data_IF_651925783530
#
_entry.id   IF_651925783530
#
_cell.length_a   1.000
_cell.length_b   1.000
_cell.length_c   1.000
_cell.angle_alpha   90.00
_cell.angle_beta   90.00
_cell.angle_gamma   90.00
#
_symmetry.space_group_name_H-M   'P 1'
#
loop_
_entity.id
_entity.type
_entity.pdbx_description
1 polymer ?
#
# COMPACT_ATOMS: atom_id res chain seq x y z
N UNK A 1 -14.04 22.07 32.96
CA UNK A 1 -15.30 22.20 33.08
C UNK A 1 -15.59 21.50 31.57
N UNK A 2 -15.70 20.60 31.44
CA UNK A 2 -15.66 20.04 29.52
C UNK A 2 -16.88 19.13 30.57
N UNK A 3 -18.31 19.66 29.33
CA UNK A 3 -19.51 18.72 29.38
C UNK A 3 -19.21 17.85 28.38
N UNK A 4 -19.96 16.35 29.25
CA UNK A 4 -20.11 15.05 28.26
C UNK A 4 -21.26 15.23 27.61
N UNK A 5 -21.06 14.84 26.23
CA UNK A 5 -22.30 15.19 25.70
C UNK A 5 -22.88 13.66 26.23
N UNK A 6 -24.32 14.60 26.78
CA UNK A 6 -25.27 13.44 26.89
C UNK A 6 -25.90 12.81 25.88
N UNK A 7 -25.70 11.61 25.87
CA UNK A 7 -26.80 10.70 25.07
C UNK A 7 -27.73 10.43 25.57
N UNK A 8 -28.82 11.08 24.82
CA UNK A 8 -30.44 11.41 25.27
C UNK A 8 -31.13 10.08 24.69
N UNK A 9 -30.60 8.87 25.81
CA UNK A 9 -31.71 7.53 25.81
C UNK A 9 -33.29 8.07 25.43
N UNK A 10 -33.95 7.91 24.56
CA UNK A 10 -35.49 8.19 23.95
C UNK A 10 -35.89 7.36 25.36
N UNK A 11 -37.05 8.09 26.08
CA UNK A 11 -37.70 7.74 26.88
C UNK A 11 -38.46 6.46 26.59
N UNK A 12 -38.41 5.24 27.37
CA UNK A 12 -38.86 3.59 27.20
C UNK A 12 -40.27 4.26 27.72
N UNK A 13 -41.04 4.70 27.89
CA UNK A 13 -42.77 5.00 27.90
C UNK A 13 -43.51 4.77 26.92
N UNK A 14 -42.99 4.55 25.64
CA UNK A 14 -43.42 3.91 24.29
C UNK A 14 -43.31 3.00 23.98
N UNK A 15 -44.68 2.30 24.16
CA UNK A 15 -44.95 1.09 24.11
C UNK A 15 -44.91 0.19 23.52
N UNK A 16 -43.78 0.34 22.05
CA UNK A 16 -43.56 -0.69 20.85
C UNK A 16 -42.31 -0.94 20.71
N UNK A 17 -41.69 -1.38 21.31
CA UNK A 17 -40.53 -2.49 21.44
C UNK A 17 -39.80 -3.02 22.61
N UNK A 18 -40.00 -3.42 23.96
CA UNK A 18 -39.07 -3.32 24.67
C UNK A 18 -38.24 -4.91 23.72
N UNK A 19 -36.87 -5.02 24.30
CA UNK A 19 -36.32 -6.49 23.64
C UNK A 19 -36.82 -7.37 24.39
N UNK A 20 -36.94 -8.62 23.40
CA UNK A 20 -37.51 -10.00 23.79
C UNK A 20 -36.81 -10.27 25.36
N UNK A 21 -37.65 -10.72 26.40
CA UNK A 21 -36.99 -11.38 27.89
C UNK A 21 -35.84 -12.15 27.03
N UNK A 22 -34.93 -12.12 27.80
CA UNK A 22 -34.10 -13.31 27.77
C UNK A 22 -34.31 -14.82 28.20
N UNK A 23 -34.25 -15.86 28.00
CA UNK A 23 -34.77 -17.08 28.34
C UNK A 23 -33.46 -18.27 28.54
N UNK A 24 -33.75 -18.64 29.49
CA UNK A 24 -32.43 -20.21 29.26
C UNK A 24 -33.26 -21.13 29.73
N UNK A 25 -32.18 -22.28 29.53
CA UNK A 25 -33.38 -23.41 29.95
C UNK A 25 -32.80 -24.41 31.29
N UNK A 26 -33.32 -25.53 31.61
CA UNK A 26 -33.05 -25.71 33.19
C UNK A 26 -31.58 -26.16 33.43
N UNK A 27 -30.47 -26.64 32.35
CA UNK A 27 -29.04 -26.33 32.42
C UNK A 27 -27.89 -25.17 32.39
N UNK A 28 -28.97 -24.04 32.42
CA UNK A 28 -28.51 -22.85 32.51
C UNK A 28 -28.13 -22.33 31.33
N UNK A 29 -28.58 -22.38 30.03
CA UNK A 29 -28.26 -21.90 28.59
C UNK A 29 -29.08 -21.04 28.42
N UNK A 30 -28.73 -19.89 27.34
CA UNK A 30 -29.80 -18.95 26.45
C UNK A 30 -30.25 -20.02 25.47
N UNK A 31 -31.88 -19.59 25.72
CA UNK A 31 -32.24 -19.90 24.82
C UNK A 31 -33.27 -19.24 24.26
N UNK A 32 -33.30 -17.98 24.41
CA UNK A 32 -34.42 -16.65 23.96
C UNK A 32 -33.93 -15.35 24.33
N UNK A 33 -34.19 -14.77 23.36
CA UNK A 33 -33.52 -13.12 23.33
C UNK A 33 -32.35 -12.82 23.07
N UNK A 34 -31.38 -13.78 22.65
CA UNK A 34 -29.87 -13.43 22.79
C UNK A 34 -29.11 -12.05 21.83
N UNK A 35 -29.93 -11.66 20.79
CA UNK A 35 -29.86 -10.52 20.30
C UNK A 35 -30.78 -9.39 20.41
N UNK A 36 -30.25 -8.41 20.98
CA UNK A 36 -30.96 -7.29 21.08
C UNK A 36 -30.52 -5.62 20.46
N UNK A 37 -31.16 -5.70 19.18
CA UNK A 37 -30.62 -4.33 18.69
C UNK A 37 -31.56 -2.98 19.19
N UNK A 38 -30.75 -2.22 19.60
CA UNK A 38 -30.92 -1.03 20.03
C UNK A 38 -30.45 0.22 18.41
N UNK A 39 -31.56 1.13 18.47
CA UNK A 39 -31.13 1.94 17.58
C UNK A 39 -31.46 3.40 17.97
N UNK A 40 -30.74 4.21 17.41
CA UNK A 40 -30.43 5.95 18.01
C UNK A 40 -30.19 6.57 17.00
N UNK A 41 -30.14 7.92 17.39
CA UNK A 41 -29.30 9.07 16.66
C UNK A 41 -27.92 9.67 17.64
N UNK A 42 -26.76 9.81 17.00
CA UNK A 42 -25.47 10.39 17.54
C UNK A 42 -26.32 12.08 17.68
N UNK A 43 -25.71 13.05 18.17
CA UNK A 43 -25.91 14.14 18.35
C UNK A 43 -25.48 15.12 16.92
N UNK A 44 -25.18 14.66 15.94
CA UNK A 44 -24.72 15.54 14.78
C UNK A 44 -25.41 14.90 13.77
N UNK A 45 -27.13 13.38 14.71
CA UNK A 45 -28.29 13.32 13.96
C UNK A 45 -27.91 12.27 12.67
N UNK A 46 -26.65 11.52 12.89
CA UNK A 46 -26.42 9.98 12.13
C UNK A 46 -27.00 9.01 12.92
N UNK A 47 -27.10 8.23 12.20
CA UNK A 47 -28.15 6.96 12.76
C UNK A 47 -26.80 6.08 13.31
N UNK A 48 -27.69 5.31 14.92
CA UNK A 48 -26.77 4.51 15.58
C UNK A 48 -27.20 3.51 15.48
N UNK A 49 -26.68 2.56 15.17
CA UNK A 49 -27.24 1.01 15.60
C UNK A 49 -26.69 -0.12 16.60
N UNK A 50 -27.12 -0.61 17.58
CA UNK A 50 -26.01 -1.17 17.93
C UNK A 50 -26.76 -2.62 18.33
N UNK A 51 -26.27 -3.47 18.33
CA UNK A 51 -26.35 -5.01 18.07
C UNK A 51 -25.86 -5.42 19.56
N UNK A 52 -26.60 -5.77 20.14
CA UNK A 52 -25.71 -6.35 21.37
C UNK A 52 -26.43 -7.83 22.01
N UNK A 53 -25.13 -8.55 21.69
CA UNK A 53 -25.26 -10.37 21.76
C UNK A 53 -24.78 -10.60 23.10
N UNK A 54 -25.99 -11.38 23.73
CA UNK A 54 -26.07 -11.80 24.77
C UNK A 54 -26.26 -13.48 25.25
N UNK A 55 -25.78 -13.99 23.69
CA UNK A 55 -25.69 -15.66 23.92
C UNK A 55 -24.48 -15.80 24.31
N UNK A 56 -23.27 -15.03 25.10
CA UNK A 56 -22.52 -15.64 25.93
C UNK A 56 -22.45 -16.07 27.62
N UNK A 57 -24.37 -15.25 27.91
CA UNK A 57 -24.84 -15.25 29.23
C UNK A 57 -25.28 -16.84 29.17
N UNK A 58 -24.98 -17.32 30.90
CA UNK A 58 -25.76 -18.10 31.22
C UNK A 58 -25.86 -18.05 32.85
N UNK A 59 -27.15 -19.01 33.28
CA UNK A 59 -27.73 -18.83 34.34
C UNK A 59 -26.98 -19.79 35.61
N UNK A 60 -26.45 -19.76 36.61
CA UNK A 60 -26.10 -20.24 37.58
C UNK A 60 -26.42 -19.95 38.84
N UNK A 61 -26.36 -20.60 39.78
CA UNK A 61 -26.79 -20.15 41.00
C UNK A 61 -26.04 -19.47 41.67
N UNK A 62 -26.07 -17.83 41.71
CA UNK A 62 -25.04 -17.19 42.67
C UNK A 62 -25.20 -15.86 42.60
N UNK A 63 -23.91 -15.12 42.49
CA UNK A 63 -23.92 -13.67 42.19
C UNK A 63 -23.87 -13.14 40.63
N UNK A 64 -24.84 -12.46 40.07
CA UNK A 64 -24.98 -12.21 38.82
C UNK A 64 -23.65 -11.25 38.39
N UNK A 65 -23.26 -11.79 37.40
CA UNK A 65 -21.97 -10.77 36.69
C UNK A 65 -22.13 -10.85 35.30
N UNK A 66 -21.98 -9.64 34.88
CA UNK A 66 -22.10 -9.35 33.38
C UNK A 66 -20.90 -8.54 32.92
N UNK A 67 -19.98 -9.14 31.81
CA UNK A 67 -18.86 -8.12 31.28
C UNK A 67 -18.80 -8.33 29.71
N UNK A 68 -18.25 -7.24 29.40
CA UNK A 68 -18.17 -7.06 27.79
C UNK A 68 -17.13 -7.62 27.38
N UNK A 69 -17.22 -8.92 26.08
CA UNK A 69 -16.38 -9.42 25.91
C UNK A 69 -15.68 -8.85 24.31
N UNK A 70 -16.72 -8.04 23.46
CA UNK A 70 -16.01 -7.43 22.53
C UNK A 70 -17.00 -6.16 22.04
N UNK A 71 -16.27 -4.97 21.55
CA UNK A 71 -16.77 -4.36 21.04
C UNK A 71 -16.15 -3.57 19.63
N UNK A 72 -16.78 -2.98 18.54
CA UNK A 72 -16.55 -2.93 17.85
C UNK A 72 -16.29 -1.42 17.51
N UNK A 73 -17.27 -0.72 17.91
CA UNK A 73 -17.48 0.86 18.36
C UNK A 73 -15.78 1.91 18.23
N UNK A 74 -15.53 2.62 17.79
CA UNK A 74 -14.36 2.98 18.47
C UNK A 74 -14.53 4.82 18.15
N UNK A 75 -13.60 5.70 18.91
CA UNK A 75 -13.61 7.11 18.14
C UNK A 75 -13.36 7.76 17.59
N UNK A 76 -13.61 8.62 17.42
CA UNK A 76 -13.04 9.38 15.48
C UNK A 76 -11.69 9.56 16.16
N UNK A 77 -10.83 8.79 14.88
CA UNK A 77 -9.21 9.36 14.75
C UNK A 77 -8.80 10.37 13.51
N UNK A 78 -7.48 10.78 14.20
CA UNK A 78 -7.14 11.28 13.34
C UNK A 78 -6.14 10.94 12.17
N UNK A 79 -5.19 10.83 11.26
CA UNK A 79 -4.27 10.42 10.64
C UNK A 79 -3.34 10.71 11.56
N UNK A 80 -2.33 9.48 12.05
CA UNK A 80 -1.19 9.89 12.51
C UNK A 80 0.08 9.28 11.69
N UNK A 81 -0.14 8.27 10.99
CA UNK A 81 1.02 7.59 9.75
C UNK A 81 0.28 7.09 9.24
N UNK A 82 1.22 7.31 7.71
CA UNK A 82 1.00 6.02 6.55
C UNK A 82 2.36 5.89 5.77
N UNK A 83 1.95 4.40 5.30
CA UNK A 83 3.08 3.82 4.56
C UNK A 83 2.75 2.46 3.78
N UNK A 84 3.40 2.49 2.79
CA UNK A 84 3.21 1.35 1.70
C UNK A 84 3.66 -0.07 2.60
N UNK A 85 2.79 -0.81 1.90
CA UNK A 85 3.39 -1.93 2.20
C UNK A 85 4.33 -2.89 1.79
N UNK A 86 4.59 -4.04 1.21
CA UNK A 86 5.41 -4.95 0.45
C UNK A 86 4.41 -5.35 -0.63
N UNK A 87 3.69 -4.95 -0.78
CA UNK A 87 2.51 -5.48 -1.86
C UNK A 87 1.77 -4.22 -2.98
N UNK A 88 2.39 -3.13 -2.37
CA UNK A 88 1.89 -1.60 -2.36
C UNK A 88 0.65 -1.15 -2.17
N UNK A 89 0.20 -1.87 -1.13
CA UNK A 89 -0.66 -1.66 -0.49
C UNK A 89 -0.60 -0.06 0.29
N UNK A 90 -1.19 1.28 0.45
CA UNK A 90 -1.10 2.27 1.33
C UNK A 90 -1.88 1.92 2.64
N UNK A 91 -1.68 1.78 3.59
CA UNK A 91 -2.00 1.38 4.64
C UNK A 91 -2.09 2.48 5.63
N UNK A 92 -2.93 3.26 6.27
CA UNK A 92 -3.22 4.50 6.96
C UNK A 92 -3.40 4.18 8.27
N UNK A 93 -2.94 4.88 9.46
CA UNK A 93 -2.72 4.34 10.72
C UNK A 93 -3.29 5.86 11.36
N UNK A 94 -4.49 5.59 12.27
CA UNK A 94 -5.33 6.61 12.71
C UNK A 94 -4.56 6.40 14.16
N UNK A 95 -5.01 7.58 15.28
CA UNK A 95 -4.98 7.81 16.66
C UNK A 95 -5.65 7.11 17.17
N UNK A 96 -7.05 6.33 16.59
CA UNK A 96 -7.73 5.76 17.45
C UNK A 96 -7.52 4.22 17.80
N UNK A 97 -5.78 3.92 16.73
CA UNK A 97 -5.67 2.43 16.75
C UNK A 97 -6.11 1.49 16.02
N UNK A 98 -6.69 2.10 14.97
CA UNK A 98 -7.20 1.60 13.96
C UNK A 98 -6.18 1.72 12.70
N UNK A 99 -5.83 0.61 11.60
CA UNK A 99 -5.16 0.56 10.12
C UNK A 99 -6.49 0.28 9.35
N UNK A 100 -6.76 1.53 8.25
CA UNK A 100 -7.17 1.07 7.12
C UNK A 100 -6.44 1.47 6.08
N UNK A 101 -7.12 0.26 4.49
CA UNK A 101 -5.96 0.08 3.71
C UNK A 101 -6.55 1.12 2.82
N UNK A 102 -6.16 1.88 2.40
CA UNK A 102 -6.75 3.06 1.48
C UNK A 102 -6.74 2.85 -0.33
N UNK A 103 -5.56 2.63 -0.75
CA UNK A 103 -5.19 2.55 -1.60
C UNK A 103 -4.01 1.49 -2.14
N UNK A 104 -3.89 0.93 -3.59
CA UNK A 104 -3.06 0.19 -4.18
C UNK A 104 -2.52 0.42 -5.28
N UNK A 105 -0.70 0.96 -5.29
CA UNK A 105 -0.16 0.93 -6.32
C UNK A 105 -0.29 -0.34 -7.47
N UNK A 106 -0.66 0.16 -8.62
CA UNK A 106 0.19 -0.22 -9.81
C UNK A 106 1.22 -0.60 -10.26
N UNK A 107 1.63 -1.76 -10.63
CA UNK A 107 2.81 -1.52 -11.10
C UNK A 107 2.97 -2.32 -13.00
N UNK A 108 3.68 -1.55 -13.26
CA UNK A 108 3.42 -2.24 -15.20
C UNK A 108 4.76 -2.76 -14.76
N UNK A 109 4.87 -4.00 -15.86
CA UNK A 109 5.64 -4.94 -16.58
C UNK A 109 5.75 -5.25 -17.82
N UNK A 110 6.30 -5.30 -18.38
CA UNK A 110 6.93 -5.43 -20.29
C UNK A 110 7.13 -6.75 -20.46
N UNK A 111 7.26 -7.30 -21.19
CA UNK A 111 7.73 -8.97 -22.04
C UNK A 111 9.47 -9.00 -22.05
N UNK A 112 9.67 -7.12 -22.80
CA UNK A 112 10.86 -7.50 -23.19
C UNK A 112 11.39 -6.19 -22.59
N UNK A 113 12.24 -5.86 -21.25
CA UNK A 113 12.70 -4.51 -20.87
C UNK A 113 13.76 -3.93 -21.83
N UNK A 114 14.73 -4.50 -22.82
CA UNK A 114 15.23 -3.73 -23.28
C UNK A 114 15.12 -2.89 -24.68
N UNK A 115 13.75 -3.51 -24.89
CA UNK A 115 12.73 -2.94 -25.98
C UNK A 115 11.94 -1.10 -25.67
N UNK A 116 12.09 -1.02 -24.07
CA UNK A 116 11.09 0.20 -23.97
C UNK A 116 12.14 1.15 -24.92
N UNK A 117 11.52 2.12 -25.19
CA UNK A 117 12.26 3.74 -25.94
C UNK A 117 12.20 4.33 -24.43
N UNK A 118 13.53 4.89 -24.33
CA UNK A 118 14.03 5.71 -23.26
C UNK A 118 13.73 7.70 -23.57
N UNK A 119 12.77 8.05 -22.98
CA UNK A 119 12.06 9.15 -23.01
C UNK A 119 13.12 10.43 -22.47
N UNK A 120 13.27 9.29 -21.25
CA UNK A 120 14.15 10.82 -20.64
C UNK A 120 14.24 10.87 -18.96
N UNK A 121 14.87 11.37 -17.78
CA UNK A 121 14.96 11.49 -16.57
C UNK A 121 14.46 9.99 -16.19
N UNK A 122 14.67 8.80 -16.39
CA UNK A 122 14.08 7.66 -15.79
C UNK A 122 12.55 6.95 -16.59
N UNK A 123 12.17 8.02 -17.30
CA UNK A 123 10.77 7.32 -17.66
C UNK A 123 11.38 6.45 -19.43
N UNK A 124 10.26 5.50 -19.37
CA UNK A 124 10.19 4.43 -20.69
C UNK A 124 9.04 4.64 -20.93
N UNK A 125 8.86 4.37 -22.32
CA UNK A 125 8.04 4.03 -23.23
C UNK A 125 7.75 2.47 -24.03
N UNK A 126 6.53 2.56 -23.83
CA UNK A 126 6.10 0.63 -24.52
C UNK A 126 6.28 0.80 -25.85
N UNK A 127 7.00 -0.18 -26.80
CA UNK A 127 6.78 -0.19 -28.02
C UNK A 127 6.79 -1.36 -28.53
N UNK A 128 6.54 -1.66 -30.09
CA UNK A 128 6.23 -2.68 -30.59
C UNK A 128 7.11 -4.20 -30.04
N UNK A 129 8.33 -3.58 -29.86
CA UNK A 129 9.90 -4.32 -29.58
C UNK A 129 9.95 -4.66 -28.11
N UNK A 130 8.75 -4.20 -26.82
CA UNK A 130 8.97 -4.13 -25.98
C UNK A 130 7.93 -5.36 -25.76
N UNK A 131 6.73 -5.01 -26.45
CA UNK A 131 5.82 -5.78 -26.19
C UNK A 131 4.39 -5.11 -25.42
N UNK A 132 3.48 -5.52 -25.15
CA UNK A 132 2.58 -4.68 -24.58
C UNK A 132 2.80 -4.41 -22.54
N UNK A 133 2.27 -3.69 -22.61
CA UNK A 133 2.54 -3.40 -20.96
C UNK A 133 1.50 -4.04 -20.16
N UNK A 134 1.63 -4.64 -18.86
CA UNK A 134 0.75 -5.76 -18.22
C UNK A 134 0.81 -4.91 -17.01
N UNK A 135 0.08 -4.49 -16.07
CA UNK A 135 -0.31 -4.08 -15.17
C UNK A 135 -1.02 -4.95 -13.83
N UNK A 136 0.02 -4.38 -12.86
CA UNK A 136 -0.66 -6.05 -11.66
C UNK A 136 0.06 -4.99 -10.67
N UNK A 137 -0.51 -6.28 -9.50
CA UNK A 137 -0.06 -5.71 -7.94
C UNK A 137 1.66 -6.22 -7.98
N UNK A 138 2.24 -5.80 -6.92
CA UNK A 138 3.38 -6.44 -6.26
C UNK A 138 3.23 -7.68 -6.03
N UNK A 139 4.73 -8.68 -6.22
CA UNK A 139 4.16 -10.06 -5.61
C UNK A 139 2.85 -10.77 -5.70
N UNK A 140 2.45 -10.61 -7.10
CA UNK A 140 1.16 -11.27 -7.76
C UNK A 140 1.70 -11.37 -8.86
N UNK A 141 0.84 -10.31 -9.82
CA UNK A 141 0.93 -10.40 -11.12
C UNK A 141 2.47 -10.08 -11.66
N UNK A 142 2.74 -8.88 -10.50
CA UNK A 142 4.06 -8.53 -11.31
C UNK A 142 5.12 -9.13 -9.84
N UNK A 143 6.53 -9.77 -10.66
CA UNK A 143 7.21 -10.72 -9.76
C UNK A 143 7.78 -9.18 -8.64
N UNK A 144 8.45 -9.48 -7.74
CA UNK A 144 9.27 -8.27 -6.75
C UNK A 144 8.20 -8.17 -5.65
N UNK A 145 9.12 -7.08 -5.12
CA UNK A 145 8.08 -6.60 -3.60
C UNK A 145 8.53 -5.36 -3.77
N UNK A 146 7.54 -4.53 -2.73
CA UNK A 146 7.69 -2.70 -2.72
C UNK A 146 8.62 -2.60 -1.34
N UNK A 147 9.64 -1.64 -1.37
CA UNK A 147 10.51 -1.31 -0.20
C UNK A 147 10.12 0.15 -0.12
N UNK A 148 9.50 0.63 0.86
CA UNK A 148 8.80 1.88 1.32
C UNK A 148 10.13 2.17 1.81
N UNK A 149 10.21 3.85 1.46
CA UNK A 149 11.39 4.61 2.51
C UNK A 149 12.45 4.39 1.74
N UNK A 150 12.62 3.80 0.54
CA UNK A 150 13.87 3.26 0.39
C UNK A 150 14.07 4.06 -1.38
N UNK A 151 15.39 4.34 -1.57
CA UNK A 151 15.56 4.81 -3.27
C UNK A 151 16.20 3.71 -3.50
N UNK A 152 16.49 3.19 -4.65
CA UNK A 152 17.43 2.76 -5.73
C UNK A 152 18.45 3.25 -6.30
N UNK A 153 19.42 2.73 -5.93
CA UNK A 153 20.96 3.50 -6.39
C UNK A 153 20.76 2.98 -8.03
N UNK A 154 22.01 4.17 -8.60
CA UNK A 154 22.11 3.27 -9.97
C UNK A 154 22.94 1.56 -9.81
N UNK A 155 22.93 1.29 -11.09
CA UNK A 155 23.29 -0.39 -11.47
C UNK A 155 24.68 0.16 -11.87
N UNK A 156 26.06 1.19 -11.75
CA UNK A 156 26.55 1.25 -12.64
C UNK A 156 27.98 1.49 -12.06
N UNK A 157 28.76 0.58 -12.12
CA UNK A 157 30.43 0.91 -11.49
C UNK A 157 31.33 1.77 -12.22
N UNK A 158 31.80 2.73 -11.32
CA UNK A 158 32.73 3.78 -11.82
C UNK A 158 33.83 3.15 -12.56
N UNK A 159 34.34 2.16 -11.49
CA UNK A 159 36.13 2.13 -12.09
C UNK A 159 35.55 0.66 -13.47
N UNK A 160 34.81 0.19 -13.92
CA UNK A 160 34.63 -0.04 -15.53
C UNK A 160 34.39 0.45 -16.26
N UNK A 161 33.28 2.17 -15.74
CA UNK A 161 33.19 2.82 -16.88
C UNK A 161 34.32 3.32 -16.94
N UNK A 162 35.72 3.73 -16.47
CA UNK A 162 36.56 4.38 -16.42
C UNK A 162 37.16 4.00 -16.84
N UNK A 163 37.57 2.74 -16.50
CA UNK A 163 38.46 1.57 -17.56
C UNK A 163 38.21 1.83 -19.19
N UNK A 164 36.55 1.67 -19.11
CA UNK A 164 36.23 1.78 -20.71
C UNK A 164 36.35 2.68 -21.80
N UNK A 165 36.05 3.78 -20.87
CA UNK A 165 36.59 5.41 -21.39
C UNK A 165 37.81 5.19 -21.63
N UNK A 166 39.02 4.78 -20.80
CA UNK A 166 40.45 4.95 -21.05
C UNK A 166 41.02 4.10 -22.53
N UNK A 167 40.01 3.12 -22.63
CA UNK A 167 40.41 2.05 -23.61
C UNK A 167 39.15 2.82 -25.10
N UNK A 168 38.32 3.20 -24.87
CA UNK A 168 37.98 4.25 -26.00
C UNK A 168 38.95 5.34 -26.61
N UNK A 169 39.38 6.21 -25.60
CA UNK A 169 40.55 7.11 -26.11
C UNK A 169 41.53 6.47 -26.09
N UNK A 170 42.15 5.67 -26.06
CA UNK A 170 43.34 4.83 -26.21
C UNK A 170 42.72 4.48 -27.88
N UNK A 171 41.98 4.11 -28.34
CA UNK A 171 41.21 3.65 -29.70
C UNK A 171 41.23 5.02 -30.71
N UNK A 172 40.80 5.60 -29.76
CA UNK A 172 40.42 6.85 -30.99
C UNK A 172 42.26 7.61 -31.10
N UNK A 173 42.83 7.87 -30.05
CA UNK A 173 44.18 8.04 -30.32
C UNK A 173 44.88 7.13 -31.18
N UNK A 174 44.99 5.72 -31.17
CA UNK A 174 45.20 4.92 -32.34
C UNK A 174 45.34 5.21 -33.19
N UNK A 175 43.58 4.91 -33.94
CA UNK A 175 43.13 5.87 -35.08
C UNK A 175 43.69 7.22 -35.79
N UNK A 176 43.52 8.12 -34.78
CA UNK A 176 44.79 9.23 -34.90
C UNK A 176 45.79 9.33 -35.55
N UNK A 177 46.68 8.46 -34.87
CA UNK A 177 48.08 8.29 -35.38
C UNK A 177 47.99 7.36 -36.66
N UNK A 178 47.17 6.40 -37.19
CA UNK A 178 46.99 5.83 -38.01
C UNK A 178 46.64 6.97 -39.31
N UNK A 179 46.20 7.87 -39.10
CA UNK A 179 45.69 8.97 -40.19
C UNK A 179 46.62 9.99 -40.27
N UNK A 180 47.44 10.38 -39.42
CA UNK A 180 48.36 11.12 -39.30
C UNK A 180 49.63 10.19 -40.09
N UNK A 181 49.43 9.20 -39.70
CA UNK A 181 51.11 8.24 -40.52
C UNK A 181 50.40 8.27 -41.75
N UNK A 182 49.41 7.99 -42.16
CA UNK A 182 49.03 7.97 -43.31
C UNK A 182 48.96 8.80 -44.52
N UNK A 183 48.79 10.41 -43.76
CA UNK A 183 48.76 11.68 -44.46
C UNK A 183 50.42 12.09 -44.56
N UNK A 184 51.24 11.85 -43.55
CA UNK A 184 52.51 11.61 -44.46
C UNK A 184 53.35 11.18 -45.08
N UNK A 185 52.78 9.36 -45.25
CA UNK A 185 53.46 8.57 -46.34
C UNK A 185 52.97 9.00 -47.86
N UNK A 186 51.15 9.60 -47.93
CA UNK A 186 50.66 10.48 -48.96
C UNK A 186 52.15 11.42 -49.65
N UNK A 187 51.94 12.23 -48.42
CA UNK A 187 52.40 13.47 -48.66
C UNK A 187 53.97 13.12 -49.23
N UNK A 188 55.04 12.11 -48.70
CA UNK A 188 56.11 11.70 -49.21
C UNK A 188 56.27 11.17 -50.73
N UNK A 189 54.97 9.99 -51.06
CA UNK A 189 54.76 9.72 -52.30
C UNK A 189 54.25 10.61 -53.09
N UNK A 190 53.98 11.71 -52.82
CA UNK A 190 53.47 12.72 -53.84
C UNK A 190 54.52 13.54 -54.29
N UNK A 191 55.98 13.62 -53.40
CA UNK A 191 57.24 14.40 -53.40
C UNK A 191 57.89 13.01 -54.14
N UNK A 192 57.68 12.07 -54.54
CA UNK A 192 58.78 11.61 -55.19
C UNK A 192 58.44 11.47 -56.45
N UNK A 193 57.13 11.58 -57.33
CA UNK A 193 56.37 11.95 -58.20
C UNK A 193 57.42 13.20 -59.35
N UNK A 194 58.35 14.04 -58.42
CA UNK A 194 58.97 15.15 -59.35
C UNK A 194 60.07 15.03 -59.77
#
# INVERSE_FOLDING_TARGET
MEGDPAITLIDPDDAASWPAPLTFDEDGNLTGGGSIALSGAFPDGSALSIDLDFSGLTQYGGSSTATVAQQDGRPAGDLVDYGFDQTGTLVLAFSNGERMEAAQLALGMVSNPDGLDVVGDGYYMSTVASGDLRIGRAGSEVPGGIVAGALEGSNVDLAEEFTDMIVAQRGYQASARIVTTSDELLQETVSLKR
#
